data_IF_477381702505
#
_entry.id   IF_477381702505
#
_cell.length_a   1.000
_cell.length_b   1.000
_cell.length_c   1.000
_cell.angle_alpha   90.00
_cell.angle_beta   90.00
_cell.angle_gamma   90.00
#
_symmetry.space_group_name_H-M   'P 1'
#
loop_
_entity.id
_entity.type
_entity.pdbx_description
1 polymer ?
#
# COMPACT_ATOMS: atom_id res chain seq x y z
N UNK A 1 4.74 -16.51 -31.43
CA UNK A 1 5.33 -15.63 -30.32
C UNK A 1 5.38 -16.78 -29.07
N UNK A 2 6.92 -16.89 -28.45
CA UNK A 2 7.02 -18.01 -27.48
C UNK A 2 7.60 -16.56 -26.04
N UNK A 3 6.63 -16.79 -25.26
CA UNK A 3 7.26 -16.12 -23.78
C UNK A 3 8.30 -17.39 -23.07
N UNK A 4 8.96 -16.68 -21.89
CA UNK A 4 10.36 -17.79 -21.55
C UNK A 4 9.91 -17.64 -20.34
N UNK A 5 9.01 -16.96 -19.60
CA UNK A 5 8.20 -16.87 -18.14
C UNK A 5 9.33 -16.23 -17.03
N UNK A 6 10.66 -15.74 -17.54
CA UNK A 6 11.95 -15.38 -16.73
C UNK A 6 11.64 -14.49 -15.85
N UNK A 7 10.33 -13.58 -15.80
CA UNK A 7 10.29 -12.84 -14.60
C UNK A 7 8.90 -12.42 -14.56
N UNK A 8 8.11 -13.88 -14.65
CA UNK A 8 6.99 -14.21 -14.17
C UNK A 8 6.85 -14.02 -12.85
N UNK A 9 6.04 -13.05 -11.99
CA UNK A 9 5.89 -13.42 -10.52
C UNK A 9 4.52 -13.52 -10.45
N UNK A 10 3.41 -14.30 -11.70
CA UNK A 10 2.08 -14.21 -11.26
C UNK A 10 1.75 -15.22 -9.92
N UNK A 11 2.69 -16.35 -9.59
CA UNK A 11 2.32 -17.41 -8.70
C UNK A 11 2.31 -16.84 -7.34
N UNK A 12 3.69 -15.64 -7.21
CA UNK A 12 4.12 -15.00 -5.87
C UNK A 12 3.44 -13.88 -5.28
N UNK A 13 2.03 -13.08 -6.61
CA UNK A 13 1.57 -12.66 -6.09
C UNK A 13 -0.17 -13.45 -6.15
N UNK A 14 -0.26 -14.68 -6.80
CA UNK A 14 -1.51 -14.99 -6.28
C UNK A 14 -1.42 -15.60 -4.63
N UNK A 15 0.05 -16.11 -4.28
CA UNK A 15 0.04 -16.49 -2.53
C UNK A 15 -0.15 -15.46 -1.89
N UNK A 16 0.48 -14.04 -2.04
CA UNK A 16 0.36 -12.71 -1.23
C UNK A 16 -1.12 -12.90 -1.12
N UNK A 17 -1.82 -12.66 -2.38
CA UNK A 17 -3.45 -12.95 -2.35
C UNK A 17 -4.31 -13.92 -0.90
N UNK A 18 -3.73 -15.00 -1.11
CA UNK A 18 -4.15 -16.03 0.16
C UNK A 18 -3.52 -15.96 1.28
N UNK A 19 -2.75 -15.08 1.38
CA UNK A 19 -2.43 -14.77 2.89
C UNK A 19 -0.57 -15.82 3.31
N UNK A 20 -0.33 -15.90 2.19
CA UNK A 20 1.24 -16.76 2.50
C UNK A 20 2.26 -15.72 2.20
N UNK A 21 2.35 -15.10 3.41
CA UNK A 21 3.52 -14.55 3.70
C UNK A 21 4.90 -15.05 3.67
N UNK A 22 5.19 -16.50 3.52
CA UNK A 22 6.50 -16.75 3.65
C UNK A 22 6.84 -17.18 2.19
N UNK A 23 6.21 -17.39 1.22
CA UNK A 23 6.32 -17.47 -0.43
C UNK A 23 5.77 -16.68 -1.10
N UNK A 24 5.05 -15.83 -0.65
CA UNK A 24 4.24 -14.85 -1.33
C UNK A 24 5.48 -13.10 -1.80
N UNK A 25 5.02 -12.22 -2.66
CA UNK A 25 5.89 -11.45 -2.90
C UNK A 25 4.68 -9.80 -2.63
N UNK A 26 4.68 -9.42 -1.07
CA UNK A 26 3.80 -8.38 -0.48
C UNK A 26 4.47 -6.94 -1.23
N UNK A 27 4.02 -6.61 -1.82
CA UNK A 27 4.13 -4.69 -2.20
C UNK A 27 3.78 -3.78 -1.02
N UNK A 28 4.49 -2.89 -0.62
CA UNK A 28 4.57 -1.99 0.30
C UNK A 28 5.31 -0.37 -0.05
N UNK A 29 4.69 0.34 0.92
CA UNK A 29 5.88 1.62 0.90
C UNK A 29 6.55 1.52 1.66
N UNK A 30 7.83 2.25 2.08
CA UNK A 30 8.96 1.88 3.07
C UNK A 30 8.74 2.46 4.13
N UNK A 31 7.34 3.30 4.43
CA UNK A 31 6.70 3.87 5.85
C UNK A 31 5.79 2.60 5.73
N UNK A 32 5.57 1.52 5.67
CA UNK A 32 4.08 0.73 6.27
C UNK A 32 4.08 0.20 7.57
N UNK A 33 5.50 0.25 7.94
CA UNK A 33 6.04 -0.37 9.24
C UNK A 33 5.21 1.10 10.59
N UNK A 34 5.00 1.78 9.73
CA UNK A 34 4.23 2.86 10.85
C UNK A 34 2.69 2.94 10.79
N UNK A 35 2.66 1.88 10.47
CA UNK A 35 0.66 1.62 10.31
C UNK A 35 0.21 0.95 11.52
N UNK A 36 -0.23 1.64 12.24
CA UNK A 36 -0.35 0.71 13.52
C UNK A 36 -2.09 0.31 13.46
N UNK A 37 -2.75 0.60 12.62
CA UNK A 37 -4.25 0.39 12.30
C UNK A 37 -4.70 0.34 10.77
N UNK A 38 -6.20 -0.13 10.83
CA UNK A 38 -6.40 -0.75 9.36
C UNK A 38 -7.75 0.77 9.60
N UNK A 39 -7.50 1.52 8.76
CA UNK A 39 -8.97 3.08 8.97
C UNK A 39 -9.77 2.85 7.83
N UNK A 40 -11.12 2.84 8.36
CA UNK A 40 -11.93 3.34 7.12
C UNK A 40 -11.70 4.70 6.19
N UNK A 41 -11.73 4.14 4.99
CA UNK A 41 -11.24 5.32 3.56
C UNK A 41 -11.61 6.96 4.24
N UNK A 42 -12.80 7.08 4.66
CA UNK A 42 -13.63 8.47 5.31
C UNK A 42 -12.48 8.99 6.28
N UNK A 43 -12.10 8.63 7.10
CA UNK A 43 -11.45 8.47 8.13
C UNK A 43 -9.62 9.12 7.50
N UNK A 44 -8.91 8.42 7.05
CA UNK A 44 -7.88 8.44 6.19
C UNK A 44 -7.96 9.84 5.41
N UNK A 45 -8.86 10.07 4.65
CA UNK A 45 -8.83 11.06 4.12
C UNK A 45 -9.50 12.96 4.80
N UNK A 46 -10.18 12.13 5.78
CA UNK A 46 -10.58 13.50 7.06
C UNK A 46 -8.90 13.63 7.81
N UNK A 47 -8.24 13.00 7.66
CA UNK A 47 -6.66 12.67 8.57
C UNK A 47 -5.95 13.77 7.45
N UNK A 48 -5.66 12.92 6.48
CA UNK A 48 -4.96 14.07 5.54
C UNK A 48 -5.49 15.53 5.28
N UNK A 49 -6.75 15.91 4.83
CA UNK A 49 -6.92 17.30 4.81
C UNK A 49 -6.56 17.53 6.40
N UNK A 50 -6.94 17.34 7.32
CA UNK A 50 -6.82 18.21 8.75
C UNK A 50 -4.79 18.13 9.02
N UNK A 51 -4.35 17.20 8.50
CA UNK A 51 -2.84 17.40 8.46
C UNK A 51 -2.50 18.59 7.80
N UNK A 52 -3.01 18.83 6.17
CA UNK A 52 -2.50 19.47 5.39
C UNK A 52 -2.68 21.17 5.57
N UNK A 53 -3.94 21.23 6.27
CA UNK A 53 -4.55 22.52 6.58
C UNK A 53 -4.02 23.10 7.57
N UNK A 54 -3.27 22.06 8.93
CA UNK A 54 -2.18 22.45 10.29
C UNK A 54 -1.36 22.93 9.51
N UNK A 55 -0.95 22.93 8.70
CA UNK A 55 0.73 23.21 8.30
C UNK A 55 0.64 24.66 7.07
N UNK A 56 -0.35 23.92 6.21
CA UNK A 56 -0.85 25.26 5.08
C UNK A 56 -1.82 26.23 5.49
N UNK A 57 -1.24 27.23 6.09
CA UNK A 57 -2.48 28.18 6.12
C UNK A 57 -2.27 28.82 4.76
N UNK A 58 -3.69 28.91 4.18
CA UNK A 58 -3.48 30.05 2.93
C UNK A 58 -3.60 31.14 3.25
N UNK A 59 -2.66 32.47 2.99
CA UNK A 59 -2.53 33.64 3.57
C UNK A 59 -3.49 34.15 2.41
N UNK A 60 -4.76 34.49 2.80
CA UNK A 60 -6.24 35.01 2.51
C UNK A 60 -6.53 36.15 3.21
#
# INVERSE_FOLDING_TARGET
>A
KKCSYKYCINDRLTASCTGDVKNGLVFCGANAYKMDSILPVSEIFSQFVRDAESVYKEDV
#
